data_IF_836647395374
#
_entry.id   IF_836647395374
#
_cell.length_a   1.000
_cell.length_b   1.000
_cell.length_c   1.000
_cell.angle_alpha   90.00
_cell.angle_beta   90.00
_cell.angle_gamma   90.00
#
_symmetry.space_group_name_H-M   'P 1'
#
loop_
_entity.id
_entity.type
_entity.pdbx_description
1 polymer ?
#
# COMPACT_ATOMS: atom_id res chain seq x y z
N UNK A 1 -19.85 -10.92 -1.49
CA UNK A 1 -19.75 -12.41 -1.42
C UNK A 1 -18.81 -13.26 -0.90
N UNK A 2 -17.95 -12.60 0.03
CA UNK A 2 -16.60 -13.37 0.33
C UNK A 2 -16.12 -14.79 0.03
N UNK A 3 -16.20 -15.19 -1.22
CA UNK A 3 -16.00 -16.55 -1.93
C UNK A 3 -14.92 -15.95 -3.03
N UNK A 4 -14.26 -17.43 -3.19
CA UNK A 4 -12.94 -17.20 -3.91
C UNK A 4 -13.86 -16.94 -5.56
N UNK A 5 -12.67 -17.01 -6.27
CA UNK A 5 -13.19 -16.65 -8.19
C UNK A 5 -13.51 -18.05 -8.68
N UNK A 6 -12.93 -19.17 -7.82
CA UNK A 6 -12.83 -20.52 -8.33
C UNK A 6 -14.41 -20.85 -8.04
N UNK A 7 -14.79 -20.60 -6.96
CA UNK A 7 -15.95 -21.16 -6.34
C UNK A 7 -17.21 -20.19 -7.38
N UNK A 8 -17.13 -19.08 -8.12
CA UNK A 8 -18.22 -18.44 -8.89
C UNK A 8 -18.57 -19.11 -10.31
N UNK A 9 -16.88 -19.86 -10.39
CA UNK A 9 -16.51 -20.03 -11.79
C UNK A 9 -17.35 -21.44 -12.28
N UNK A 10 -17.29 -22.14 -11.33
CA UNK A 10 -17.34 -23.69 -10.83
C UNK A 10 -18.87 -23.84 -10.22
N UNK A 11 -19.85 -22.75 -9.87
CA UNK A 11 -20.92 -22.94 -9.58
C UNK A 11 -21.49 -21.36 -10.06
N UNK A 12 -22.37 -21.68 -11.69
CA UNK A 12 -22.78 -20.38 -12.24
C UNK A 12 -24.08 -20.52 -11.98
N UNK A 13 -24.88 -20.84 -11.02
CA UNK A 13 -26.35 -21.15 -10.65
C UNK A 13 -26.61 -21.05 -9.15
N UNK A 14 -25.65 -19.86 -8.82
CA UNK A 14 -25.97 -19.72 -7.52
C UNK A 14 -26.86 -18.67 -6.81
N UNK A 15 -27.94 -18.69 -6.03
CA UNK A 15 -28.94 -17.56 -5.67
C UNK A 15 -28.26 -16.59 -4.88
N UNK A 16 -28.16 -15.84 -5.54
CA UNK A 16 -27.68 -13.77 -4.87
C UNK A 16 -28.60 -13.49 -3.90
N UNK A 17 -28.67 -13.44 -2.67
CA UNK A 17 -29.42 -12.14 -2.05
C UNK A 17 -29.12 -10.83 -2.14
N UNK A 18 -30.22 -10.09 -2.00
CA UNK A 18 -31.11 -8.83 -2.68
C UNK A 18 -29.52 -7.85 -1.85
N UNK A 19 -29.21 -7.91 -0.71
CA UNK A 19 -28.28 -7.48 0.02
C UNK A 19 -27.20 -7.66 -0.52
N UNK A 20 -26.67 -8.91 -1.33
CA UNK A 20 -25.29 -8.67 -2.20
C UNK A 20 -25.43 -8.03 -3.39
N UNK A 21 -26.41 -7.95 -4.00
CA UNK A 21 -26.95 -7.34 -5.31
C UNK A 21 -26.66 -6.20 -5.34
N UNK A 22 -27.35 -5.54 -3.95
CA UNK A 22 -27.20 -4.12 -4.23
C UNK A 22 -25.66 -3.54 -3.26
N UNK A 23 -24.80 -4.57 -3.09
CA UNK A 23 -23.54 -4.33 -2.65
C UNK A 23 -22.64 -4.34 -4.14
N UNK A 24 -23.12 -4.90 -5.21
CA UNK A 24 -22.08 -5.17 -6.65
C UNK A 24 -23.12 -4.19 -7.26
N UNK A 25 -24.37 -3.49 -7.26
CA UNK A 25 -25.13 -2.73 -8.13
C UNK A 25 -24.48 -1.32 -7.62
N UNK A 26 -23.44 -1.05 -6.51
CA UNK A 26 -23.30 0.81 -5.88
C UNK A 26 -21.79 -0.18 -6.48
N UNK A 27 -20.77 -1.01 -6.19
CA UNK A 27 -19.84 -1.18 -7.03
C UNK A 27 -19.88 -1.21 -8.49
N UNK A 28 -20.47 -1.47 -9.16
CA UNK A 28 -20.69 -1.27 -10.65
C UNK A 28 -21.18 0.08 -10.93
N UNK A 29 -21.77 0.58 -10.06
CA UNK A 29 -21.93 2.53 -10.17
C UNK A 29 -20.74 3.27 -10.14
N UNK A 30 -19.70 3.07 -9.00
CA UNK A 30 -18.90 3.48 -9.08
C UNK A 30 -17.53 3.18 -10.22
N UNK A 31 -17.34 2.07 -10.59
CA UNK A 31 -16.96 1.43 -12.04
C UNK A 31 -17.19 1.46 -13.04
N UNK A 32 -18.76 2.26 -13.21
CA UNK A 32 -18.60 3.30 -14.80
C UNK A 32 -18.17 4.53 -14.66
N UNK A 33 -18.16 5.74 -13.35
CA UNK A 33 -17.85 6.69 -13.18
C UNK A 33 -15.94 6.35 -13.21
N UNK A 34 -15.60 5.59 -13.81
CA UNK A 34 -13.75 4.81 -14.04
C UNK A 34 -13.77 4.70 -12.56
N UNK A 35 -13.92 4.78 -11.56
CA UNK A 35 -13.21 4.50 -10.32
C UNK A 35 -12.31 3.06 -9.89
N UNK A 36 -10.96 3.46 -9.82
CA UNK A 36 -10.27 2.78 -9.62
C UNK A 36 -11.08 1.39 -8.85
N UNK A 37 -10.70 -0.21 -9.41
CA UNK A 37 -11.29 -1.09 -8.38
C UNK A 37 -10.53 -1.56 -7.46
N UNK A 38 -9.40 -0.63 -7.21
CA UNK A 38 -8.58 -1.22 -5.70
C UNK A 38 -9.42 -0.29 -4.93
N UNK A 39 -9.59 0.93 -5.08
CA UNK A 39 -10.39 1.80 -4.12
C UNK A 39 -11.66 1.55 -4.13
N UNK A 40 -12.87 0.70 -4.57
CA UNK A 40 -14.15 0.27 -5.04
C UNK A 40 -13.80 -1.07 -3.84
N UNK A 41 -12.52 -1.76 -3.76
CA UNK A 41 -12.25 -3.04 -2.97
C UNK A 41 -11.97 -2.83 -1.62
N UNK A 42 -11.09 -1.75 -1.49
CA UNK A 42 -10.71 -1.21 -0.45
C UNK A 42 -9.19 -1.60 -0.13
N UNK A 43 -8.61 -2.29 -1.01
CA UNK A 43 -7.86 -3.42 -1.06
C UNK A 43 -6.56 -3.14 -2.25
N UNK A 44 -5.69 -3.42 -2.25
CA UNK A 44 -4.53 -4.09 -3.33
C UNK A 44 -3.56 -4.73 -3.25
N UNK A 45 -3.42 -6.33 -3.85
CA UNK A 45 -2.50 -7.04 -2.97
C UNK A 45 -0.91 -6.38 -3.97
N UNK A 46 0.09 -6.18 -2.98
CA UNK A 46 1.22 -6.11 -3.34
C UNK A 46 2.38 -6.76 -2.60
N UNK A 47 3.28 -7.62 -3.34
CA UNK A 47 4.75 -7.74 -2.97
C UNK A 47 3.86 -9.38 -1.87
N UNK A 48 2.87 -9.86 -2.32
CA UNK A 48 2.52 -11.18 -1.93
C UNK A 48 1.70 -10.58 -0.65
N UNK A 49 1.19 -9.50 -0.09
CA UNK A 49 0.63 -8.72 0.66
C UNK A 49 -0.84 -7.86 0.56
N UNK A 50 -1.91 -8.09 0.88
CA UNK A 50 -2.86 -7.34 0.95
C UNK A 50 -3.13 -6.00 1.48
N UNK A 51 -2.23 -4.88 0.98
CA UNK A 51 -2.53 -3.32 1.28
C UNK A 51 -4.21 -2.90 1.35
N UNK A 52 -4.17 -2.13 2.59
CA UNK A 52 -5.51 -1.26 2.67
C UNK A 52 -5.30 0.21 1.60
N UNK A 53 -6.15 0.17 0.48
CA UNK A 53 -5.94 1.59 -0.05
C UNK A 53 -7.19 2.50 0.07
N UNK A 54 -7.34 3.82 -0.62
CA UNK A 54 -8.21 4.45 -0.76
C UNK A 54 -7.76 5.94 -1.01
N UNK A 55 -8.67 6.66 -1.80
CA UNK A 55 -8.44 7.77 -2.29
C UNK A 55 -7.59 8.80 -2.04
N UNK A 56 -6.88 8.21 -0.52
CA UNK A 56 -6.06 9.01 0.10
C UNK A 56 -4.46 8.62 -0.32
N UNK A 57 -4.17 7.51 -1.01
CA UNK A 57 -3.19 7.22 -1.30
C UNK A 57 -2.96 6.11 -2.87
N UNK A 58 -1.72 6.58 -3.25
CA UNK A 58 -1.72 5.72 -4.67
C UNK A 58 -1.67 4.36 -4.79
N UNK A 59 -2.35 3.64 -5.60
CA UNK A 59 -2.49 2.31 -5.51
C UNK A 59 -0.65 1.87 -5.80
N UNK A 60 -0.61 1.06 -4.93
CA UNK A 60 0.55 0.33 -5.41
C UNK A 60 1.20 -0.39 -6.68
N UNK A 61 2.05 0.20 -7.56
CA UNK A 61 1.99 -0.25 -8.84
C UNK A 61 3.27 -1.73 -8.53
N UNK A 62 2.56 -2.85 -9.31
CA UNK A 62 4.06 -3.67 -9.60
C UNK A 62 5.49 -3.28 -9.92
N UNK A 63 5.84 -2.70 -10.99
CA UNK A 63 6.67 -1.94 -11.25
C UNK A 63 8.00 -1.40 -9.89
N UNK A 64 7.04 -0.91 -8.83
CA UNK A 64 7.76 -0.59 -7.18
C UNK A 64 8.54 -2.19 -6.73
N UNK A 65 8.25 -3.13 -7.01
CA UNK A 65 8.83 -4.25 -6.80
C UNK A 65 9.94 -4.35 -6.76
N UNK A 66 10.49 -3.96 -7.78
CA UNK A 66 12.05 -4.04 -8.45
C UNK A 66 12.54 -3.08 -7.80
N UNK A 67 11.94 -2.09 -6.72
CA UNK A 67 13.08 -1.14 -6.13
C UNK A 67 13.36 -2.12 -5.03
N UNK A 68 11.91 -2.62 -4.42
CA UNK A 68 12.05 -3.54 -3.26
C UNK A 68 13.32 -4.77 -3.25
N UNK A 69 12.75 -5.48 -4.36
CA UNK A 69 13.67 -7.02 -4.32
C UNK A 69 15.64 -6.22 -4.59
N UNK A 70 16.02 -5.06 -5.42
CA UNK A 70 17.31 -4.62 -5.33
C UNK A 70 17.58 -4.34 -3.72
N UNK A 71 16.68 -3.61 -2.98
CA UNK A 71 16.82 -3.19 -1.64
C UNK A 71 17.28 -4.61 -0.55
N UNK A 72 16.35 -5.63 -0.60
CA UNK A 72 16.47 -6.57 -0.04
C UNK A 72 17.86 -7.19 -0.19
N UNK A 73 17.83 -7.47 -1.61
CA UNK A 73 19.24 -8.15 -1.99
C UNK A 73 20.55 -7.40 -1.21
N UNK A 74 20.44 -6.00 -1.17
CA UNK A 74 22.00 -5.38 -1.00
C UNK A 74 22.07 -5.27 0.38
N UNK A 75 20.59 -5.80 1.48
CA UNK A 75 20.68 -5.48 2.57
C UNK A 75 20.42 -6.65 3.02
N UNK A 76 20.26 -7.45 2.49
CA UNK A 76 20.41 -9.34 2.78
C UNK A 76 21.44 -9.63 3.99
N UNK A 77 20.46 -10.25 5.64
CA UNK A 77 20.94 -10.41 6.67
C UNK A 77 22.01 -9.08 7.55
N UNK A 78 21.68 -7.53 7.15
CA UNK A 78 22.05 -6.38 7.98
C UNK A 78 20.68 -5.58 8.56
N UNK A 79 20.66 -5.00 9.86
CA UNK A 79 20.07 -4.09 10.47
C UNK A 79 20.33 -2.93 9.94
N UNK A 80 19.34 -2.43 9.53
CA UNK A 80 19.22 -0.80 8.84
C UNK A 80 18.03 0.03 9.06
N UNK A 81 18.28 1.01 9.54
CA UNK A 81 17.32 2.12 9.14
C UNK A 81 17.29 2.52 8.15
N UNK A 82 15.92 2.60 7.84
CA UNK A 82 14.64 3.01 6.44
C UNK A 82 14.32 4.32 6.64
N UNK A 83 14.64 5.13 5.77
CA UNK A 83 13.59 6.36 5.08
C UNK A 83 12.55 6.09 4.05
N UNK A 84 11.21 6.00 4.33
CA UNK A 84 10.58 5.95 3.55
C UNK A 84 9.72 6.80 2.77
N UNK A 85 10.05 7.82 1.79
CA UNK A 85 9.96 9.56 1.92
C UNK A 85 8.51 9.11 0.50
N UNK A 86 7.10 9.44 1.19
CA UNK A 86 6.09 9.60 0.22
C UNK A 86 5.26 8.38 0.34
N UNK A 87 5.17 7.95 1.83
CA UNK A 87 5.11 6.76 2.09
C UNK A 87 3.68 5.78 1.10
N UNK A 88 3.10 7.04 1.64
CA UNK A 88 1.19 6.59 0.99
C UNK A 88 0.60 5.43 1.39
N UNK A 89 0.36 4.29 0.89
CA UNK A 89 -0.20 3.08 1.69
C UNK A 89 0.98 2.74 2.48
N UNK A 90 2.20 2.92 2.65
CA UNK A 90 3.42 1.96 3.20
C UNK A 90 3.54 0.86 2.13
N UNK A 91 3.42 0.97 1.32
CA UNK A 91 3.60 -0.79 0.63
C UNK A 91 5.41 -1.20 0.55
N UNK A 92 6.33 -0.08 0.19
CA UNK A 92 7.49 0.01 0.22
C UNK A 92 8.19 -0.36 1.07
N UNK A 93 8.18 0.48 2.29
CA UNK A 93 8.66 0.41 3.68
C UNK A 93 8.27 -1.03 4.14
N UNK A 94 7.05 -1.28 4.46
CA UNK A 94 6.24 -2.45 4.74
C UNK A 94 6.82 -3.68 4.51
N UNK A 95 6.76 -4.04 2.92
CA UNK A 95 7.32 -4.95 2.51
C UNK A 95 8.79 -5.38 2.67
N UNK A 96 9.45 -4.44 2.79
CA UNK A 96 11.33 -4.33 3.35
C UNK A 96 11.54 -4.86 4.20
N UNK A 97 10.64 -4.55 5.47
CA UNK A 97 10.62 -4.97 6.71
C UNK A 97 10.07 -5.91 7.16
N UNK A 98 9.50 -6.71 5.78
CA UNK A 98 8.64 -8.33 6.12
C UNK A 98 9.98 -9.51 5.60
N UNK A 99 10.99 -8.35 4.86
CA UNK A 99 11.87 -9.61 4.60
C UNK A 99 13.81 -9.54 5.76
N UNK A 100 13.44 -7.91 5.96
CA UNK A 100 14.54 -7.45 6.83
C UNK A 100 14.59 -7.51 8.24
N UNK A 101 14.37 -8.93 8.68
CA UNK A 101 13.67 -8.81 9.95
C UNK A 101 13.87 -8.09 11.61
N UNK A 102 15.47 -7.51 10.89
CA UNK A 102 16.16 -7.11 12.38
C UNK A 102 16.21 -5.40 12.20
N UNK A 103 15.52 -5.04 11.10
CA UNK A 103 15.55 -3.60 10.21
C UNK A 103 13.95 -2.80 11.53
N UNK A 104 14.42 -1.55 10.90
CA UNK A 104 13.25 -0.33 11.32
C UNK A 104 13.00 0.49 10.55
N UNK A 105 11.80 1.31 10.52
CA UNK A 105 11.60 2.05 9.36
C UNK A 105 10.61 3.24 10.10
N UNK A 106 10.96 4.21 9.55
CA UNK A 106 10.38 5.48 9.37
C UNK A 106 10.07 6.03 7.70
N UNK A 107 8.18 5.74 8.08
CA UNK A 107 7.75 6.47 6.43
C UNK A 107 6.70 8.31 7.20
N UNK A 108 7.25 8.79 6.23
CA UNK A 108 6.60 9.53 5.94
C UNK A 108 6.40 10.18 4.68
N UNK A 109 4.82 11.53 4.45
CA UNK A 109 3.97 11.68 3.53
C UNK A 109 3.57 12.89 4.20
N UNK A 110 3.26 13.87 3.35
CA UNK A 110 2.75 15.29 3.58
C UNK A 110 0.92 14.77 3.43
N UNK A 111 0.75 14.07 3.23
CA UNK A 111 -1.18 13.49 3.71
C UNK A 111 -1.43 12.79 4.99
N UNK A 112 -2.04 13.80 6.12
CA UNK A 112 -2.37 12.96 7.30
C UNK A 112 -3.13 11.52 6.51
N UNK A 113 -3.63 11.40 5.73
CA UNK A 113 -4.88 10.42 5.09
C UNK A 113 -4.31 9.45 4.95
N UNK A 114 -2.99 9.67 4.48
CA UNK A 114 -2.04 8.35 3.60
C UNK A 114 -1.07 8.12 5.16
N UNK A 115 -0.83 8.50 5.85
CA UNK A 115 -0.48 8.41 7.13
C UNK A 115 -1.28 7.64 8.16
N UNK A 116 -2.46 7.71 8.18
CA UNK A 116 -3.51 7.13 8.63
C UNK A 116 -3.24 5.48 7.74
N UNK A 117 -3.43 5.58 6.60
CA UNK A 117 -3.76 4.55 6.01
C UNK A 117 -2.33 3.43 6.22
N UNK A 118 -1.51 4.73 5.89
CA UNK A 118 -0.27 3.35 6.36
C UNK A 118 0.46 2.80 8.11
N UNK A 119 -0.38 3.46 8.72
CA UNK A 119 -0.74 2.78 10.18
C UNK A 119 -1.47 1.73 10.28
N UNK A 120 -2.23 1.67 9.44
CA UNK A 120 -3.62 0.64 9.18
C UNK A 120 -3.02 -0.43 8.61
N UNK A 121 -2.34 -0.52 7.70
CA UNK A 121 -1.37 -1.55 6.70
C UNK A 121 -0.13 -2.14 7.91
N UNK A 122 0.10 -0.92 8.59
CA UNK A 122 1.86 -1.90 9.55
C UNK A 122 1.14 -2.40 10.69
N UNK A 123 -0.15 -2.43 11.30
CA UNK A 123 -1.02 -3.10 12.32
C UNK A 123 -1.34 -4.39 11.31
N UNK A 124 -2.23 -4.44 10.50
CA UNK A 124 -2.48 -5.87 9.55
C UNK A 124 -1.60 -6.54 9.15
N UNK A 125 0.43 -5.99 9.09
CA UNK A 125 1.01 -7.04 8.51
C UNK A 125 2.61 -7.32 10.26
N UNK A 126 1.50 -6.77 11.21
CA UNK A 126 2.56 -6.57 12.42
C UNK A 126 3.56 -6.70 12.40
N UNK A 127 3.91 -5.13 11.58
CA UNK A 127 5.19 -4.31 11.81
C UNK A 127 5.42 -2.92 12.68
N UNK A 128 4.29 -2.53 12.90
CA UNK A 128 4.12 -1.31 13.85
C UNK A 128 4.38 -1.17 14.68
N UNK A 129 5.56 -2.19 15.47
CA UNK A 129 6.67 -2.07 16.26
C UNK A 129 7.71 -1.89 15.91
N UNK A 130 8.04 -2.03 14.63
CA UNK A 130 9.59 -1.36 13.87
C UNK A 130 9.02 -0.27 12.94
N UNK A 131 7.90 -0.10 12.64
CA UNK A 131 7.69 1.23 11.71
C UNK A 131 7.42 2.75 12.48
N UNK A 132 7.36 3.60 11.99
CA UNK A 132 6.95 4.79 12.68
C UNK A 132 6.21 5.78 11.60
N UNK A 133 5.19 6.20 12.25
CA UNK A 133 4.97 7.44 10.59
C UNK A 133 4.53 8.59 10.57
N UNK A 134 4.93 9.36 10.23
CA UNK A 134 5.04 11.33 10.70
C UNK A 134 4.30 11.60 9.16
N UNK A 135 3.14 12.84 9.22
CA UNK A 135 3.00 13.52 8.70
C UNK A 135 4.27 14.62 8.78
N UNK A 136 5.05 15.04 7.13
CA UNK A 136 5.91 15.47 7.25
C UNK A 136 6.21 16.33 6.03
N UNK A 137 6.21 17.83 5.94
CA UNK A 137 6.40 18.09 4.76
C UNK A 137 8.26 18.67 4.84
N UNK A 138 8.78 17.44 3.37
CA UNK A 138 10.18 17.67 3.05
C UNK A 138 11.03 19.09 3.01
N UNK A 139 9.95 19.88 2.80
CA UNK A 139 10.52 21.44 2.81
C UNK A 139 11.59 21.60 4.45
N UNK A 140 10.88 21.42 5.35
CA UNK A 140 10.95 21.20 6.70
C UNK A 140 11.86 20.11 7.35
N UNK A 141 12.18 19.20 6.39
CA UNK A 141 13.15 18.62 7.10
C UNK A 141 14.57 19.22 7.77
N UNK A 142 14.49 18.05 9.36
CA UNK A 142 15.93 18.17 9.72
C UNK A 142 16.57 16.96 9.99
N UNK A 143 17.54 16.43 10.03
CA UNK A 143 18.39 15.82 9.28
C UNK A 143 17.75 13.95 10.61
N UNK A 144 18.06 13.09 9.96
CA UNK A 144 18.64 11.51 10.62
C UNK A 144 19.25 10.96 9.70
N UNK A 145 20.32 10.11 10.89
CA UNK A 145 20.99 9.06 9.57
C UNK A 145 20.06 8.10 9.41
N UNK A 146 20.31 7.43 8.31
CA UNK A 146 19.72 6.50 7.81
C UNK A 146 20.26 5.73 6.95
N UNK A 147 20.73 4.20 6.85
CA UNK A 147 20.98 3.46 6.07
C UNK A 147 20.92 3.18 4.61
N UNK A 148 19.34 3.30 4.35
CA UNK A 148 18.81 3.21 3.16
C UNK A 148 17.67 4.45 3.14
N UNK A 149 17.49 4.87 2.17
CA UNK A 149 16.18 6.32 1.70
C UNK A 149 16.18 5.27 0.64
N UNK A 150 14.54 5.38 0.83
CA UNK A 150 13.30 5.33 -0.40
C UNK A 150 12.50 5.84 -0.79
N UNK A 151 12.41 6.17 -2.10
CA UNK A 151 10.95 6.71 -2.47
C UNK A 151 10.24 6.50 -3.53
N UNK A 152 8.85 6.59 -3.85
CA UNK A 152 8.61 6.49 -5.39
C UNK A 152 7.74 7.75 -5.48
N UNK A 153 8.16 8.59 -5.51
CA UNK A 153 7.75 10.20 -5.33
C UNK A 153 6.69 10.52 -6.56
N UNK A 154 5.51 11.01 -7.09
CA UNK A 154 5.08 11.87 -8.10
C UNK A 154 5.85 11.79 -9.22
N UNK A 155 5.80 11.40 -10.40
CA UNK A 155 6.74 11.80 -11.52
C UNK A 155 6.34 11.50 -12.65
N UNK A 156 4.39 11.44 -12.80
CA UNK A 156 3.87 12.17 -13.89
C UNK A 156 3.82 13.49 -14.08
N UNK A 157 4.31 14.17 -15.35
CA UNK A 157 4.40 15.31 -15.20
C UNK A 157 2.82 16.27 -15.27
N UNK A 158 2.55 17.11 -14.77
CA UNK A 158 1.38 17.79 -14.59
C UNK A 158 0.40 17.69 -16.22
N UNK A 159 1.24 18.12 -17.08
CA UNK A 159 -0.07 17.92 -18.15
C UNK A 159 -0.61 16.88 -18.89
N UNK A 160 -0.23 15.77 -17.67
CA UNK A 160 -0.35 14.37 -18.46
C UNK A 160 -1.69 13.28 -17.47
N UNK A 161 -1.94 14.65 -16.20
CA UNK A 161 -2.43 14.29 -14.76
C UNK A 161 -3.95 14.77 -15.45
#
# INVERSE_FOLDING_TARGET
MGIKREFLITNNEINISEKVLEKYNIAIRRRIKREPVAYITGKKEFWSEDFTVNQATLIPRPETELLIYKAIDFFKNKRINILDIGTGTGCILLSILKELNFSRGIGIDISSKAIETAKINSKNLNLFSRTKFKVFDLNKYNAGKYDLIVSNPPYIPSKDI
#
